data_IF_060515312828
#
_entry.id   IF_060515312828
#
_cell.length_a   1.000
_cell.length_b   1.000
_cell.length_c   1.000
_cell.angle_alpha   90.00
_cell.angle_beta   90.00
_cell.angle_gamma   90.00
#
_symmetry.space_group_name_H-M   'P 1'
#
loop_
_entity.id
_entity.type
_entity.pdbx_description
1 polymer ?
#
# COMPACT_ATOMS: atom_id res chain seq x y z
N UNK A 1 22.14 -7.72 9.00
CA UNK A 1 20.96 -7.21 9.85
C UNK A 1 21.06 -5.90 10.17
N UNK A 2 20.06 -5.01 9.93
CA UNK A 2 19.81 -3.89 10.34
C UNK A 2 19.74 -3.39 11.88
N UNK A 3 20.58 -3.14 12.74
CA UNK A 3 20.70 -2.57 13.80
C UNK A 3 20.47 -3.80 15.26
N UNK A 4 20.79 -5.05 14.92
CA UNK A 4 20.42 -5.99 16.02
C UNK A 4 20.94 -6.86 15.83
N UNK A 5 21.75 -7.73 17.15
CA UNK A 5 22.18 -9.05 17.57
C UNK A 5 21.38 -9.78 18.15
N UNK A 6 21.99 -11.21 17.75
CA UNK A 6 20.92 -12.01 18.51
C UNK A 6 22.47 -12.94 19.44
N UNK A 7 22.02 -13.51 20.64
CA UNK A 7 22.88 -14.12 21.16
C UNK A 7 22.32 -15.44 22.28
N UNK A 8 22.43 -16.55 21.82
CA UNK A 8 21.85 -17.70 22.59
C UNK A 8 22.60 -17.72 23.93
N UNK A 9 21.99 -18.27 25.11
CA UNK A 9 22.38 -18.83 25.99
C UNK A 9 21.39 -19.45 26.91
N UNK A 10 21.64 -19.95 28.16
CA UNK A 10 20.96 -20.72 28.57
C UNK A 10 18.94 -20.86 28.92
N UNK A 11 18.83 -19.69 29.10
CA UNK A 11 17.79 -19.00 28.89
C UNK A 11 16.49 -18.34 27.68
N UNK A 12 17.34 -19.27 26.52
CA UNK A 12 16.86 -18.86 25.39
C UNK A 12 17.67 -18.01 24.48
N UNK A 13 16.97 -17.39 23.43
CA UNK A 13 18.13 -16.28 22.66
C UNK A 13 17.67 -14.82 22.93
N UNK A 14 18.31 -14.24 23.29
CA UNK A 14 18.11 -12.42 23.27
C UNK A 14 18.44 -11.74 22.15
N UNK A 15 17.49 -10.86 21.89
CA UNK A 15 17.89 -9.87 20.91
C UNK A 15 18.58 -8.45 21.41
N UNK A 16 19.49 -7.70 20.97
CA UNK A 16 20.43 -6.92 21.81
C UNK A 16 20.37 -5.63 20.44
N UNK A 17 19.72 -4.26 20.67
CA UNK A 17 19.52 -3.46 19.63
C UNK A 17 21.45 -3.22 19.93
N UNK A 18 21.78 -2.66 18.09
CA UNK A 18 23.24 -2.33 18.12
C UNK A 18 23.25 -0.83 18.35
N UNK A 19 22.23 -0.23 18.41
CA UNK A 19 22.05 1.26 18.60
C UNK A 19 22.36 1.93 20.36
N UNK A 20 22.07 0.97 21.19
CA UNK A 20 22.23 1.13 22.55
C UNK A 20 22.75 -0.10 23.30
N UNK A 21 22.82 -0.58 22.62
CA UNK A 21 23.67 -2.19 23.25
C UNK A 21 22.80 -2.68 24.18
N UNK A 22 21.73 -2.42 24.35
CA UNK A 22 20.41 -3.13 25.33
C UNK A 22 20.00 -4.23 24.83
N UNK A 23 19.44 -5.08 25.73
CA UNK A 23 18.91 -6.21 25.37
C UNK A 23 17.64 -5.68 25.06
N UNK A 24 16.39 -5.84 24.05
CA UNK A 24 15.21 -5.61 24.00
C UNK A 24 14.70 -6.98 24.59
N UNK A 25 13.93 -6.45 25.82
CA UNK A 25 13.71 -7.87 26.40
C UNK A 25 12.00 -8.07 25.64
N UNK A 26 11.02 -7.95 25.27
CA UNK A 26 9.96 -7.87 24.55
C UNK A 26 10.29 -8.59 22.90
N UNK A 27 11.21 -8.93 22.56
CA UNK A 27 11.75 -9.88 21.64
C UNK A 27 12.71 -10.77 21.59
N UNK A 28 12.75 -11.27 23.28
CA UNK A 28 13.57 -12.50 24.18
C UNK A 28 12.71 -13.80 23.65
N UNK A 29 13.32 -14.82 22.85
CA UNK A 29 13.30 -15.99 21.81
C UNK A 29 13.10 -17.03 23.00
N UNK A 30 11.95 -17.65 24.14
CA UNK A 30 12.33 -18.70 24.89
C UNK A 30 12.00 -19.81 24.04
N UNK A 31 12.73 -20.73 24.21
CA UNK A 31 12.96 -22.09 23.31
C UNK A 31 12.18 -23.38 24.02
N UNK A 32 11.01 -23.81 23.55
CA UNK A 32 10.06 -25.04 24.41
C UNK A 32 10.24 -25.82 23.89
N UNK A 33 10.13 -27.04 23.99
CA UNK A 33 10.84 -27.39 25.25
C UNK A 33 12.00 -26.76 25.46
N UNK A 34 13.26 -26.63 26.61
CA UNK A 34 14.05 -26.70 26.81
C UNK A 34 15.01 -27.06 25.81
N UNK A 35 15.79 -27.08 25.08
CA UNK A 35 17.24 -27.00 24.36
C UNK A 35 18.20 -26.41 24.14
N UNK A 36 19.59 -26.30 24.08
CA UNK A 36 20.67 -25.51 23.70
C UNK A 36 20.85 -25.22 22.22
N UNK A 37 20.74 -23.77 21.64
CA UNK A 37 21.01 -23.64 20.12
C UNK A 37 22.66 -24.08 20.03
N UNK A 38 22.56 -24.61 18.72
CA UNK A 38 23.79 -25.38 17.96
C UNK A 38 24.07 -24.29 17.11
N UNK A 39 22.78 -23.73 16.16
CA UNK A 39 23.22 -23.22 14.93
C UNK A 39 22.59 -21.82 15.30
N UNK A 40 22.50 -20.81 14.76
CA UNK A 40 21.69 -19.48 14.43
C UNK A 40 22.54 -18.63 13.38
N UNK A 41 21.60 -18.14 12.50
CA UNK A 41 21.26 -17.27 11.27
C UNK A 41 20.69 -16.68 10.89
N UNK A 42 21.27 -15.08 10.54
CA UNK A 42 20.22 -14.32 9.95
C UNK A 42 20.36 -14.49 8.22
N UNK A 43 18.97 -13.96 8.09
CA UNK A 43 18.75 -14.39 6.42
C UNK A 43 19.61 -12.96 6.24
N UNK A 44 20.03 -12.69 4.79
CA UNK A 44 20.62 -11.49 4.36
C UNK A 44 19.82 -10.33 4.58
N UNK A 45 18.91 -10.03 4.08
CA UNK A 45 17.87 -8.94 4.96
C UNK A 45 17.44 -8.55 6.34
N UNK A 46 18.23 -9.26 6.97
CA UNK A 46 18.03 -9.33 8.47
C UNK A 46 16.75 -9.25 8.85
N UNK A 47 15.36 -10.03 8.20
CA UNK A 47 14.06 -9.88 8.98
C UNK A 47 13.91 -11.58 9.16
N UNK A 48 14.46 -12.31 9.32
CA UNK A 48 14.21 -13.48 9.89
C UNK A 48 15.55 -14.25 10.34
N UNK A 49 15.52 -14.95 11.57
CA UNK A 49 16.26 -15.45 12.54
C UNK A 49 16.11 -16.92 13.06
N UNK A 50 16.79 -17.70 11.79
CA UNK A 50 16.75 -19.53 11.92
C UNK A 50 18.05 -19.74 12.97
N UNK A 51 17.42 -20.92 13.61
CA UNK A 51 17.97 -21.43 14.52
C UNK A 51 18.05 -22.79 15.00
N UNK A 52 18.74 -23.88 14.91
CA UNK A 52 18.44 -25.46 15.54
C UNK A 52 19.07 -25.63 16.74
N UNK A 53 18.00 -26.57 17.51
CA UNK A 53 18.56 -27.10 18.96
C UNK A 53 19.42 -28.49 18.69
N UNK A 54 20.00 -28.83 19.80
CA UNK A 54 20.63 -30.10 20.33
C UNK A 54 19.95 -31.34 20.09
N UNK A 55 18.28 -30.55 20.02
CA UNK A 55 16.90 -31.54 20.42
C UNK A 55 17.09 -31.84 19.03
N UNK A 56 17.33 -31.15 17.69
CA UNK A 56 17.37 -31.69 16.70
C UNK A 56 16.19 -30.64 15.96
N UNK A 57 15.21 -30.10 16.86
CA UNK A 57 14.47 -28.56 16.00
C UNK A 57 14.69 -27.70 15.49
N UNK A 58 14.34 -26.99 14.67
CA UNK A 58 14.77 -26.15 13.73
C UNK A 58 13.67 -25.15 13.90
N UNK A 59 13.66 -23.61 14.17
CA UNK A 59 12.85 -22.72 13.86
C UNK A 59 13.40 -21.80 13.20
N UNK A 60 12.83 -20.68 13.05
CA UNK A 60 12.56 -19.37 12.02
C UNK A 60 11.81 -18.75 12.84
N UNK A 61 12.33 -17.12 13.15
CA UNK A 61 11.83 -16.48 13.93
C UNK A 61 11.80 -15.05 12.92
N UNK A 62 11.10 -14.08 12.89
CA UNK A 62 10.36 -12.97 12.24
C UNK A 62 11.31 -11.95 13.15
N UNK A 63 12.16 -10.91 12.96
CA UNK A 63 13.15 -10.37 14.01
C UNK A 63 12.17 -8.85 13.20
N UNK A 64 11.56 -8.77 11.80
CA UNK A 64 11.50 -7.53 11.60
C UNK A 64 10.26 -7.83 10.84
N UNK A 65 9.21 -7.17 10.82
CA UNK A 65 7.98 -7.26 10.20
C UNK A 65 8.24 -6.25 8.58
N UNK A 66 8.10 -6.93 7.44
CA UNK A 66 7.66 -5.67 6.45
C UNK A 66 6.81 -4.71 6.65
N UNK A 67 7.03 -3.17 6.44
CA UNK A 67 6.50 -2.16 7.21
C UNK A 67 4.87 -2.08 5.81
N UNK A 68 4.04 -2.51 6.28
CA UNK A 68 3.00 -2.59 5.35
C UNK A 68 1.98 -1.60 5.74
N UNK A 69 1.83 -0.51 5.17
CA UNK A 69 0.87 0.44 5.90
C UNK A 69 -0.35 1.53 4.69
N UNK A 70 -0.88 1.67 4.35
CA UNK A 70 -1.99 2.77 3.84
C UNK A 70 -2.67 3.69 4.32
N UNK A 71 -2.86 4.86 4.00
CA UNK A 71 -3.56 5.80 4.71
C UNK A 71 -4.91 6.32 3.45
N UNK A 72 -5.77 6.59 4.20
CA UNK A 72 -7.22 7.36 3.39
C UNK A 72 -8.01 8.53 4.57
N UNK A 73 -7.26 9.89 4.01
CA UNK A 73 -7.79 11.05 4.69
C UNK A 73 -6.51 10.81 6.34
N UNK A 74 -8.11 10.76 7.23
CA UNK A 74 -7.26 10.64 8.86
C UNK A 74 -7.19 9.06 8.87
N UNK A 75 -7.40 7.94 8.18
CA UNK A 75 -7.31 6.43 8.64
C UNK A 75 -6.25 5.86 8.23
N UNK A 76 -5.66 5.14 9.36
CA UNK A 76 -4.29 4.19 9.17
C UNK A 76 -4.46 3.19 9.07
N UNK A 77 -3.96 2.24 8.17
CA UNK A 77 -3.76 1.18 8.36
C UNK A 77 -2.83 0.02 8.34
N UNK A 78 -1.85 -0.53 8.98
CA UNK A 78 -0.78 -1.05 9.38
C UNK A 78 -0.43 -2.10 9.69
N UNK A 79 0.22 -3.28 8.99
CA UNK A 79 0.09 -4.83 9.83
C UNK A 79 1.13 -4.70 10.71
N UNK A 80 0.12 -5.18 11.68
CA UNK A 80 0.71 -5.44 13.13
C UNK A 80 1.93 -6.78 13.59
N UNK A 81 1.10 -8.04 12.66
CA UNK A 81 1.63 -9.13 13.19
C UNK A 81 1.48 -9.61 11.75
N UNK A 82 2.42 -11.02 10.82
CA UNK A 82 2.48 -10.98 9.52
C UNK A 82 1.15 -11.72 8.88
N UNK A 83 0.10 -11.90 10.02
CA UNK A 83 -1.29 -11.83 9.41
C UNK A 83 -2.24 -11.03 9.84
N UNK A 84 -1.52 -10.27 10.48
CA UNK A 84 -2.67 -9.11 11.38
C UNK A 84 -2.44 -7.59 11.05
N UNK A 85 -4.09 -7.39 10.38
CA UNK A 85 -3.74 -5.69 9.82
C UNK A 85 -4.57 -5.21 11.10
N UNK A 86 -4.29 -4.01 11.27
CA UNK A 86 -5.04 -3.13 12.54
C UNK A 86 -5.15 -1.69 11.76
N UNK A 87 -6.62 -1.19 11.83
CA UNK A 87 -6.90 0.13 11.39
C UNK A 87 -7.35 0.88 12.51
N UNK A 88 -6.69 1.73 12.51
CA UNK A 88 -7.16 2.88 13.65
C UNK A 88 -7.23 4.48 12.46
N UNK A 89 -8.29 5.23 13.66
CA UNK A 89 -8.03 6.84 13.28
C UNK A 89 -7.03 7.63 13.60
N UNK A 90 -6.54 8.21 13.06
CA UNK A 90 -5.40 8.58 13.26
C UNK A 90 -5.45 10.29 13.80
N UNK A 91 -6.17 10.82 14.13
CA UNK A 91 -6.34 11.85 14.78
C UNK A 91 -7.30 11.64 16.07
N UNK A 92 -7.25 10.12 16.63
CA UNK A 92 -7.68 9.89 17.82
C UNK A 92 -7.14 8.39 18.39
N UNK A 93 -6.29 8.58 18.97
CA UNK A 93 -5.04 7.52 19.20
C UNK A 93 -6.42 6.71 20.14
N UNK A 94 -7.34 6.78 21.13
CA UNK A 94 -8.25 6.47 22.15
C UNK A 94 -9.68 6.23 21.30
N UNK A 95 -9.71 6.18 19.88
CA UNK A 95 -10.55 5.75 18.90
C UNK A 95 -10.72 4.60 18.67
N UNK A 96 -11.58 4.12 17.88
CA UNK A 96 -11.88 2.51 17.70
C UNK A 96 -10.93 2.21 16.71
N UNK A 97 -10.62 0.89 17.40
CA UNK A 97 -9.67 -0.08 16.55
C UNK A 97 -10.43 -1.05 15.57
N UNK A 98 -10.17 -1.18 14.89
CA UNK A 98 -10.33 -2.61 13.70
C UNK A 98 -9.29 -3.53 13.52
N UNK A 99 -9.27 -4.45 14.38
CA UNK A 99 -8.06 -6.01 13.93
C UNK A 99 -9.19 -6.94 13.18
N UNK A 100 -8.25 -7.02 12.19
CA UNK A 100 -8.92 -8.00 11.14
C UNK A 100 -7.27 -9.43 11.06
N UNK A 101 -7.06 -10.91 10.77
CA UNK A 101 -6.54 -11.75 10.64
C UNK A 101 -6.95 -11.74 8.92
N UNK A 102 -5.45 -12.09 8.21
CA UNK A 102 -5.51 -12.50 6.53
C UNK A 102 -5.34 -13.73 6.67
N UNK A 103 -6.10 -14.33 5.71
CA UNK A 103 -5.44 -15.93 5.70
C UNK A 103 -4.10 -15.65 5.08
N UNK A 104 -3.40 -15.17 4.32
CA UNK A 104 -2.19 -15.28 3.96
C UNK A 104 -1.58 -13.81 4.72
N UNK A 105 -0.35 -13.83 4.50
CA UNK A 105 0.64 -12.58 4.61
C UNK A 105 0.73 -12.00 3.57
N UNK A 106 -0.14 -10.64 3.83
CA UNK A 106 -0.21 -9.78 2.91
C UNK A 106 1.56 -9.20 2.11
N UNK A 107 1.15 -9.06 1.16
CA UNK A 107 2.69 -8.38 -0.14
C UNK A 107 2.41 -6.95 -0.25
N UNK A 108 0.94 -6.11 -0.22
CA UNK A 108 0.65 -5.17 -0.42
C UNK A 108 -0.72 -4.90 0.59
N UNK A 109 -0.80 -3.37 0.63
CA UNK A 109 -2.79 -2.97 1.35
C UNK A 109 -2.55 -1.68 0.58
N UNK A 110 -3.77 -1.52 0.31
CA UNK A 110 -4.65 -0.39 0.38
C UNK A 110 -6.17 -0.24 0.88
N UNK A 111 -6.33 1.55 1.26
CA UNK A 111 -7.47 1.72 2.19
C UNK A 111 -8.08 2.85 1.67
N UNK A 112 -9.22 2.76 1.50
CA UNK A 112 -10.61 3.44 1.05
C UNK A 112 -11.42 3.93 2.81
N UNK A 113 -12.41 4.87 2.24
CA UNK A 113 -12.95 5.33 3.61
C UNK A 113 -13.75 4.52 4.36
N UNK A 114 -14.02 3.32 3.50
CA UNK A 114 -14.90 1.90 4.55
C UNK A 114 -14.04 1.07 4.38
N UNK A 115 -13.06 0.27 3.14
CA UNK A 115 -13.00 -0.83 3.38
C UNK A 115 -11.14 -0.74 3.52
N UNK A 116 -10.47 -1.73 3.51
CA UNK A 116 -9.38 -2.28 3.49
C UNK A 116 -9.08 -3.67 2.26
N UNK A 117 -8.31 -3.33 1.31
CA UNK A 117 -7.80 -4.37 0.45
C UNK A 117 -6.64 -4.80 1.14
N UNK A 118 -6.04 -6.01 1.26
CA UNK A 118 -4.91 -6.69 0.91
C UNK A 118 -4.67 -7.53 0.16
N UNK A 119 -3.74 -8.18 -0.25
CA UNK A 119 -3.39 -8.85 -1.34
C UNK A 119 -2.12 -9.41 -1.36
N UNK A 120 -2.05 -10.26 -2.08
CA UNK A 120 -0.36 -11.28 -2.57
C UNK A 120 -0.63 -11.84 -3.72
N UNK A 121 0.73 -11.07 -4.36
CA UNK A 121 0.84 -11.65 -6.02
C UNK A 121 -0.17 -11.00 -6.53
N UNK A 122 -1.28 -12.24 -7.10
CA UNK A 122 -3.00 -11.72 -8.01
C UNK A 122 -3.67 -11.80 -7.62
N UNK A 123 -3.87 -11.70 -5.88
CA UNK A 123 -5.29 -12.05 -5.17
C UNK A 123 -5.47 -11.24 -4.43
N UNK A 124 -6.39 -10.44 -4.34
CA UNK A 124 -6.93 -9.42 -3.37
C UNK A 124 -7.92 -9.88 -2.68
N UNK A 125 -8.01 -9.68 -1.31
CA UNK A 125 -8.99 -9.05 -0.66
C UNK A 125 -9.78 -8.08 -0.20
N UNK A 126 -10.82 -8.35 0.22
CA UNK A 126 -11.15 -6.52 0.57
C UNK A 126 -12.51 -6.86 1.59
N UNK A 127 -12.18 -6.01 2.30
CA UNK A 127 -12.76 -6.55 4.06
C UNK A 127 -13.49 -5.00 3.85
N UNK A 128 -14.74 -5.43 4.24
CA UNK A 128 -15.41 -3.96 4.80
C UNK A 128 -15.06 -3.22 6.60
N UNK A 129 -14.72 -2.59 7.13
CA UNK A 129 -14.21 -2.24 7.75
C UNK A 129 -15.53 -0.87 8.72
N UNK A 130 -16.80 -0.90 8.56
CA UNK A 130 -17.77 -0.15 8.99
C UNK A 130 -18.16 -0.88 10.44
N UNK A 131 -18.13 -1.55 10.56
CA UNK A 131 -18.49 -2.12 12.02
C UNK A 131 -17.43 -2.17 12.99
N UNK A 132 -18.01 -1.40 14.22
CA UNK A 132 -17.02 -0.99 15.05
C UNK A 132 -16.41 -2.51 16.12
N UNK A 133 -14.72 -2.94 15.26
CA UNK A 133 -14.19 -4.01 16.27
C UNK A 133 -14.08 -5.05 15.73
N UNK A 134 -14.82 -5.17 14.58
CA UNK A 134 -14.29 -6.22 13.47
C UNK A 134 -14.53 -5.90 12.00
N UNK A 135 -13.27 -6.58 11.23
CA UNK A 135 -13.74 -6.74 9.82
C UNK A 135 -14.44 -7.70 8.67
N UNK A 136 -14.72 -7.09 8.41
CA UNK A 136 -15.94 -8.71 7.35
C UNK A 136 -14.78 -8.59 5.90
N UNK A 137 -14.32 -9.56 5.62
CA UNK A 137 -14.29 -10.21 4.05
C UNK A 137 -15.60 -10.30 3.42
N UNK A 138 -15.72 -9.10 2.60
CA UNK A 138 -17.00 -9.06 1.53
C UNK A 138 -17.09 -9.15 -0.01
N UNK A 139 -15.51 -9.40 -0.16
CA UNK A 139 -14.85 -10.14 -2.03
C UNK A 139 -13.34 -9.98 -1.40
N UNK A 140 -13.20 -11.02 -2.93
CA UNK A 140 -12.17 -12.37 -2.67
C UNK A 140 -12.08 -12.16 -4.58
N UNK A 141 -11.26 -11.48 -5.00
CA UNK A 141 -10.36 -11.19 -6.58
C UNK A 141 -9.30 -11.82 -7.00
N UNK A 142 -9.71 -12.80 -7.89
CA UNK A 142 -8.26 -13.46 -8.54
C UNK A 142 -8.10 -12.12 -9.96
N UNK A 143 -6.83 -12.02 -10.64
CA UNK A 143 -6.70 -11.65 -11.41
C UNK A 143 -5.62 -12.17 -12.37
N UNK A 144 -5.59 -12.03 -13.28
CA UNK A 144 -4.72 -12.62 -14.54
C UNK A 144 -3.77 -11.49 -14.80
N UNK A 145 -2.23 -11.72 -14.27
CA UNK A 145 -1.44 -11.18 -13.72
C UNK A 145 -0.82 -10.81 -12.22
N UNK A 146 -0.05 -10.26 -12.22
CA UNK A 146 0.67 -9.96 -10.75
C UNK A 146 0.06 -8.48 -10.73
N UNK A 147 -0.17 -8.04 -9.55
CA UNK A 147 -0.62 -6.82 -9.14
C UNK A 147 0.38 -5.89 -8.51
N UNK A 148 0.13 -4.36 -9.73
CA UNK A 148 1.63 -3.55 -9.48
C UNK A 148 0.71 -2.50 -8.66
N UNK A 149 -0.52 -1.87 -8.40
CA UNK A 149 -0.86 -0.92 -7.64
C UNK A 149 -2.42 -0.51 -7.58
N UNK A 150 -2.67 -0.61 -6.21
CA UNK A 150 -4.20 -0.77 -6.08
C UNK A 150 -5.12 1.16 -5.26
N UNK A 151 -5.86 0.66 -5.52
CA UNK A 151 -6.34 2.05 -4.73
C UNK A 151 -8.26 1.97 -4.91
N UNK A 152 -8.62 2.72 -3.44
CA UNK A 152 -10.38 1.74 -3.28
C UNK A 152 -10.89 3.77 -2.92
N UNK A 153 -12.24 3.80 -3.81
CA UNK A 153 -13.05 4.60 -2.98
C UNK A 153 -13.75 4.13 -2.14
N UNK A 154 -15.26 4.56 -1.92
CA UNK A 154 -15.99 4.57 -1.24
C UNK A 154 -16.82 3.06 -1.99
N UNK A 155 -16.93 3.00 -3.13
CA UNK A 155 -17.53 2.05 -3.93
C UNK A 155 -16.67 0.98 -4.69
N UNK A 156 -15.52 1.29 -5.24
CA UNK A 156 -14.88 0.71 -6.41
C UNK A 156 -13.55 0.79 -6.03
N UNK A 157 -12.96 -0.51 -6.36
CA UNK A 157 -11.41 -0.47 -6.34
C UNK A 157 -11.02 -0.63 -7.86
N UNK A 158 -9.98 0.14 -7.84
CA UNK A 158 -8.88 0.06 -9.36
C UNK A 158 -7.64 -0.47 -9.00
N UNK A 159 -7.27 -1.22 -10.07
CA UNK A 159 -6.08 -2.08 -9.57
C UNK A 159 -5.00 -2.31 -11.40
N UNK A 160 -3.94 -1.70 -10.75
CA UNK A 160 -3.25 -1.59 -11.90
C UNK A 160 -2.37 -3.10 -12.08
N UNK A 161 -2.35 -3.33 -13.53
CA UNK A 161 -1.71 -5.20 -13.81
C UNK A 161 -1.83 -4.96 -15.07
N UNK A 162 -0.02 -4.66 -15.38
CA UNK A 162 0.15 -4.80 -16.64
C UNK A 162 0.06 -4.23 -17.56
N UNK A 163 0.13 -2.78 -17.13
CA UNK A 163 -0.04 -1.76 -17.72
C UNK A 163 -1.16 -1.30 -18.26
N UNK A 164 -2.58 -1.87 -17.43
CA UNK A 164 -4.15 -1.90 -17.63
C UNK A 164 -4.75 -1.86 -16.44
N UNK A 165 -5.86 -1.42 -16.24
CA UNK A 165 -7.07 -0.68 -14.90
C UNK A 165 -7.79 -1.61 -14.83
N UNK A 166 -8.17 -1.99 -14.20
CA UNK A 166 -9.19 -2.65 -13.51
C UNK A 166 -10.20 -2.32 -12.82
N UNK A 167 -11.03 -1.53 -13.43
CA UNK A 167 -11.94 -0.94 -12.22
C UNK A 167 -13.45 -1.75 -12.15
N UNK A 168 -13.94 -2.12 -10.91
CA UNK A 168 -15.15 -2.74 -10.18
C UNK A 168 -15.21 -2.39 -8.99
N UNK A 169 -16.40 -2.73 -8.35
CA UNK A 169 -16.86 -2.70 -7.67
C UNK A 169 -16.15 -3.30 -6.36
N UNK A 170 -16.08 -3.36 -5.00
CA UNK A 170 -15.49 -3.71 -4.14
C UNK A 170 -15.97 -4.59 -3.44
N UNK A 171 -17.71 -4.50 -3.58
CA UNK A 171 -18.53 -5.36 -2.49
C UNK A 171 -19.24 -5.98 -3.86
N UNK A 172 -19.10 -7.56 -3.66
CA UNK A 172 -19.79 -8.74 -4.34
C UNK A 172 -20.74 -8.67 -4.84
N UNK A 173 -21.94 -8.48 -3.96
CA UNK A 173 -23.73 -8.05 -3.84
C UNK A 173 -24.04 -7.07 -4.33
N UNK A 174 -23.46 -6.12 -4.71
CA UNK A 174 -23.83 -4.87 -5.09
C UNK A 174 -24.56 -5.14 -6.66
N UNK A 175 -24.95 -6.04 -7.03
CA UNK A 175 -25.49 -6.29 -8.36
C UNK A 175 -25.05 -5.40 -9.38
N UNK A 176 -24.15 -4.47 -9.56
CA UNK A 176 -24.13 -3.53 -10.42
C UNK A 176 -22.96 -2.95 -11.34
N UNK A 177 -21.93 -3.87 -11.00
CA UNK A 177 -20.82 -3.30 -11.30
C UNK A 177 -20.43 -4.73 -12.55
N UNK A 178 -19.94 -4.82 -13.27
CA UNK A 178 -18.82 -5.24 -14.18
C UNK A 178 -17.36 -4.65 -13.72
N UNK A 179 -16.39 -5.66 -14.43
CA UNK A 179 -15.16 -5.14 -14.86
C UNK A 179 -14.90 -4.47 -15.75
N UNK A 180 -14.60 -3.26 -15.65
CA UNK A 180 -14.30 -2.47 -17.08
C UNK A 180 -12.90 -2.30 -16.46
N UNK A 181 -11.85 -2.24 -17.78
CA UNK A 181 -10.79 -2.61 -18.20
C UNK A 181 -10.51 -1.60 -18.48
N UNK A 182 -9.32 -0.37 -18.15
CA UNK A 182 -9.02 0.56 -18.98
C UNK A 182 -7.38 0.28 -19.48
N UNK A 183 -6.82 0.78 -20.94
CA UNK A 183 -7.82 1.77 -21.89
C UNK A 183 -8.81 0.98 -22.24
N UNK A 184 -9.95 1.70 -22.69
CA UNK A 184 -11.16 1.22 -23.07
C UNK A 184 -11.36 0.58 -24.76
N UNK A 185 -10.30 1.53 -25.34
CA UNK A 185 -10.00 1.50 -26.76
C UNK A 185 -8.12 1.01 -27.18
N UNK A 186 -8.24 -0.04 -27.86
CA UNK A 186 -7.06 -0.11 -28.18
C UNK A 186 -6.77 0.77 -29.52
N UNK A 187 -6.73 2.01 -29.28
CA UNK A 187 -6.01 3.11 -29.89
C UNK A 187 -4.94 2.57 -29.67
N UNK A 188 -4.44 2.80 -31.45
CA UNK A 188 -2.72 2.24 -31.11
C UNK A 188 -1.47 3.24 -30.62
N UNK A 189 -2.35 4.31 -30.40
CA UNK A 189 -1.12 5.25 -29.31
C UNK A 189 -1.48 4.63 -27.96
N UNK A 190 -2.53 3.99 -27.36
CA UNK A 190 -3.00 3.69 -25.80
C UNK A 190 -1.60 2.63 -25.38
N UNK A 191 -0.58 3.60 -25.10
CA UNK A 191 0.53 3.08 -24.17
C UNK A 191 0.22 2.47 -23.50
N UNK A 192 0.80 1.47 -22.43
CA UNK A 192 0.82 1.11 -21.06
C UNK A 192 0.61 1.89 -19.83
N UNK A 193 -0.59 1.52 -18.90
CA UNK A 193 -0.62 2.66 -18.25
C UNK A 193 0.34 2.38 -16.56
N UNK A 194 0.71 3.81 -16.83
CA UNK A 194 1.51 3.43 -15.69
C UNK A 194 1.87 3.74 -14.47
N UNK A 195 0.47 4.46 -13.92
CA UNK A 195 -0.05 4.98 -12.49
C UNK A 195 -1.19 5.14 -12.65
N UNK A 196 -2.38 4.60 -11.33
CA UNK A 196 -3.85 4.86 -11.26
C UNK A 196 -4.05 4.98 -9.62
N UNK A 197 -4.80 6.06 -9.58
CA UNK A 197 -5.53 6.01 -8.68
C UNK A 197 -6.77 6.65 -8.61
N UNK A 198 -8.20 6.31 -7.70
CA UNK A 198 -9.33 6.71 -7.64
C UNK A 198 -9.68 7.30 -6.12
N UNK A 199 -10.17 8.52 -6.40
CA UNK A 199 -10.83 9.21 -5.76
C UNK A 199 -12.02 9.99 -5.89
N UNK A 200 -12.68 10.25 -4.71
CA UNK A 200 -14.41 10.38 -5.02
C UNK A 200 -14.93 9.66 -6.07
N UNK A 201 -15.43 9.99 -7.26
CA UNK A 201 -16.35 9.22 -7.97
C UNK A 201 -15.49 9.47 -9.46
N UNK A 202 -14.21 9.90 -9.19
CA UNK A 202 -12.67 9.90 -10.66
C UNK A 202 -12.17 8.78 -10.33
N UNK A 203 -12.09 8.24 -11.47
CA UNK A 203 -10.80 7.02 -11.46
C UNK A 203 -9.74 7.87 -12.82
N UNK A 204 -8.16 8.11 -11.99
CA UNK A 204 -7.05 9.39 -12.34
C UNK A 204 -6.72 8.32 -13.07
N UNK A 205 -5.72 7.51 -14.13
CA UNK A 205 -4.91 7.14 -14.83
C UNK A 205 -3.74 8.35 -15.84
N UNK A 206 -2.71 7.46 -16.04
CA UNK A 206 -1.61 8.07 -16.47
C UNK A 206 -0.93 6.48 -17.36
N UNK A 207 -0.38 7.20 -18.77
CA UNK A 207 0.07 6.84 -19.98
C UNK A 207 1.66 6.93 -19.79
N UNK A 208 2.14 5.90 -19.98
CA UNK A 208 4.06 6.08 -20.18
C UNK A 208 4.43 7.17 -21.18
N UNK A 209 3.55 7.35 -22.05
CA UNK A 209 3.30 8.53 -23.24
C UNK A 209 3.04 10.43 -22.61
N UNK A 210 2.75 9.98 -21.51
CA UNK A 210 2.47 11.35 -20.69
C UNK A 210 0.83 12.02 -20.51
N UNK A 211 -0.01 11.06 -20.95
CA UNK A 211 -1.48 11.67 -21.76
C UNK A 211 -2.34 11.09 -19.60
N UNK A 212 -2.99 12.47 -19.20
CA UNK A 212 -3.04 11.71 -18.04
C UNK A 212 -4.74 12.02 -18.16
N UNK A 213 -5.59 10.93 -17.48
CA UNK A 213 -7.17 11.02 -17.87
C UNK A 213 -7.75 11.13 -16.74
N UNK A 214 -8.93 11.76 -16.47
CA UNK A 214 -10.27 11.44 -15.54
C UNK A 214 -10.90 10.74 -16.29
N UNK A 215 -11.54 9.93 -15.64
CA UNK A 215 -12.95 9.16 -15.99
C UNK A 215 -14.14 9.11 -15.21
N UNK A 216 -15.26 9.46 -14.95
CA UNK A 216 -16.44 10.02 -14.42
C UNK A 216 -17.04 8.47 -13.86
N UNK A 217 -16.88 8.01 -12.69
CA UNK A 217 -17.76 6.81 -12.28
C UNK A 217 -19.23 6.94 -12.89
N UNK A 218 -19.72 8.73 -12.15
CA UNK A 218 -20.73 8.55 -11.63
C UNK A 218 -21.49 8.45 -13.50
N UNK A 219 -20.88 9.66 -14.60
CA UNK A 219 -20.99 9.36 -16.01
C UNK A 219 -21.06 8.19 -16.67
N UNK A 220 -19.99 7.38 -16.33
CA UNK A 220 -19.12 6.27 -17.36
C UNK A 220 -18.38 7.12 -18.88
N UNK A 221 -17.60 7.73 -18.49
CA UNK A 221 -17.27 8.73 -19.66
C UNK A 221 -15.56 9.41 -18.78
N UNK A 222 -14.92 9.65 -20.06
CA UNK A 222 -13.87 10.45 -20.03
C UNK A 222 -14.25 12.00 -19.94
N UNK A 223 -13.76 12.70 -18.90
CA UNK A 223 -14.16 14.22 -18.29
C UNK A 223 -13.01 15.20 -18.74
N UNK A 224 -12.12 14.43 -18.44
CA UNK A 224 -10.84 15.41 -18.42
C UNK A 224 -9.47 14.13 -18.83
N UNK A 225 -8.29 15.49 -20.20
CA UNK A 225 -7.40 14.71 -20.40
C UNK A 225 -6.08 15.59 -20.47
N UNK A 226 -5.05 15.58 -20.35
CA UNK A 226 -4.15 16.02 -19.93
C UNK A 226 -2.82 15.49 -20.92
N UNK A 227 -2.20 16.47 -21.44
CA UNK A 227 -0.71 15.25 -21.93
C UNK A 227 0.73 16.55 -21.67
N UNK A 228 0.95 15.79 -20.48
CA UNK A 228 2.20 15.86 -20.11
C UNK A 228 3.38 15.74 -21.07
N UNK A 229 4.78 16.50 -21.16
CA UNK A 229 5.64 16.65 -22.35
C UNK A 229 6.44 15.03 -21.99
N UNK A 230 6.57 15.11 -20.85
CA UNK A 230 7.22 13.32 -20.47
C UNK A 230 6.50 12.45 -20.02
N UNK A 231 6.65 11.36 -19.83
CA UNK A 231 5.92 9.99 -19.78
C UNK A 231 5.84 10.44 -18.08
N UNK A 232 4.55 10.21 -17.69
CA UNK A 232 4.19 10.26 -16.51
C UNK A 232 4.34 8.78 -15.51
N UNK A 233 5.80 8.61 -14.47
CA UNK A 233 5.65 7.68 -13.78
C UNK A 233 4.88 7.54 -12.36
N UNK A 234 4.34 8.62 -11.84
CA UNK A 234 3.39 8.68 -10.44
C UNK A 234 2.47 9.61 -10.72
N UNK A 235 1.44 9.13 -10.04
CA UNK A 235 0.46 10.40 -9.56
C UNK A 235 -0.40 10.49 -8.28
N UNK A 236 -0.43 11.65 -7.65
CA UNK A 236 -1.16 11.50 -6.28
C UNK A 236 -2.01 12.81 -6.27
N UNK A 237 -2.99 12.38 -6.38
CA UNK A 237 -4.48 13.24 -6.66
C UNK A 237 -4.50 13.72 -5.19
N UNK A 238 -5.34 15.01 -4.93
CA UNK A 238 -5.45 15.13 -3.11
C UNK A 238 -7.00 14.38 -3.19
N UNK A 239 -7.62 14.91 -2.12
CA UNK A 239 -8.72 13.88 -1.30
C UNK A 239 -9.96 14.02 -2.52
N UNK A 240 -10.04 15.41 -3.15
CA UNK A 240 -10.96 15.70 -4.40
C UNK A 240 -11.03 15.88 -5.54
N UNK A 241 -9.80 15.01 -5.32
CA UNK A 241 -9.02 14.76 -7.21
C UNK A 241 -8.73 16.18 -8.20
N UNK A 242 -9.11 17.32 -6.96
CA UNK A 242 -9.06 18.76 -7.97
C UNK A 242 -7.64 19.37 -8.06
N UNK A 243 -6.48 18.76 -7.72
CA UNK A 243 -5.42 18.34 -7.72
C UNK A 243 -4.52 17.16 -7.61
N UNK A 244 -3.48 17.31 -8.74
CA UNK A 244 -2.47 16.09 -9.19
C UNK A 244 -0.96 16.80 -9.04
N UNK A 245 -0.50 15.40 -7.53
CA UNK A 245 0.86 15.62 -7.94
C UNK A 245 2.05 14.34 -8.64
N UNK A 246 2.28 14.79 -9.82
CA UNK A 246 2.78 14.27 -11.06
C UNK A 246 4.09 13.72 -10.92
N UNK A 247 5.16 12.61 -10.88
CA UNK A 247 6.11 12.51 -10.92
C UNK A 247 6.57 12.20 -12.26
N UNK A 248 7.36 12.49 -13.38
CA UNK A 248 7.86 12.02 -14.35
C UNK A 248 8.91 11.12 -14.85
N UNK A 249 9.29 11.07 -15.80
CA UNK A 249 10.22 9.83 -16.24
C UNK A 249 11.32 10.67 -15.97
N UNK A 250 11.67 12.02 -16.03
CA UNK A 250 13.00 12.64 -15.61
C UNK A 250 12.82 12.88 -14.17
N UNK A 251 12.18 12.22 -13.23
CA UNK A 251 12.50 12.32 -11.86
C UNK A 251 11.58 13.95 -11.71
N UNK A 252 11.50 14.63 -12.09
CA UNK A 252 10.85 15.86 -11.95
C UNK A 252 9.16 15.57 -11.32
N UNK A 253 9.14 16.72 -10.51
CA UNK A 253 7.49 16.81 -9.98
C UNK A 253 7.27 17.92 -10.63
N UNK A 254 5.40 17.61 -10.87
CA UNK A 254 4.38 18.70 -11.32
C UNK A 254 3.20 18.86 -10.20
N UNK A 255 2.23 19.68 -10.46
CA UNK A 255 1.73 20.20 -9.76
C UNK A 255 0.39 20.34 -11.11
N UNK A 256 -0.96 19.46 -11.29
CA UNK A 256 -1.70 19.54 -12.26
C UNK A 256 -2.96 19.89 -11.69
N UNK A 257 -3.56 21.11 -12.09
CA UNK A 257 -5.05 21.54 -11.61
C UNK A 257 -6.17 21.26 -12.90
N UNK A 258 -6.68 19.89 -12.67
CA UNK A 258 -7.79 20.08 -13.85
C UNK A 258 -8.93 20.80 -14.16
N UNK A 259 -9.16 21.59 -13.02
CA UNK A 259 -10.53 22.18 -12.84
C UNK A 259 -10.13 23.66 -14.22
N UNK A 260 -8.60 24.04 -14.54
CA UNK A 260 -8.26 25.28 -15.19
C UNK A 260 -7.07 24.32 -16.33
N UNK A 261 -7.09 23.34 -16.28
CA UNK A 261 -5.32 22.72 -16.69
C UNK A 261 -3.97 23.83 -16.59
N UNK A 262 -3.69 24.14 -15.53
CA UNK A 262 -2.82 24.92 -15.15
C UNK A 262 -2.10 23.53 -14.78
N UNK A 263 -0.78 23.08 -14.88
CA UNK A 263 0.16 22.38 -14.71
C UNK A 263 1.89 23.34 -14.39
N UNK A 264 2.03 23.20 -12.98
CA UNK A 264 3.35 24.25 -12.98
C UNK A 264 4.60 23.62 -12.33
N UNK A 265 5.66 23.44 -12.48
CA UNK A 265 6.85 22.49 -12.21
C UNK A 265 6.88 22.92 -10.71
N UNK A 266 7.22 21.47 -9.53
CA UNK A 266 7.26 22.07 -8.37
C UNK A 266 9.23 21.70 -8.10
N UNK A 267 9.11 22.72 -7.27
CA UNK A 267 10.98 23.49 -7.14
C UNK A 267 11.22 22.90 -6.27
N UNK A 268 12.46 22.39 -6.01
CA UNK A 268 13.25 21.45 -5.26
C UNK A 268 12.90 20.74 -4.87
N UNK A 269 12.15 19.54 -5.95
CA UNK A 269 11.45 18.00 -5.48
C UNK A 269 12.74 17.21 -5.06
N UNK A 270 12.22 16.27 -3.92
CA UNK A 270 13.60 15.62 -3.41
C UNK A 270 13.54 14.39 -4.32
N UNK A 271 14.90 13.76 -4.76
CA UNK A 271 14.82 12.90 -5.51
C UNK A 271 14.36 11.42 -5.32
N UNK A 272 14.50 11.48 -4.10
CA UNK A 272 14.29 10.35 -3.71
C UNK A 272 12.67 10.09 -2.68
N UNK A 273 12.20 10.98 -3.22
CA UNK A 273 11.18 10.80 -2.99
C UNK A 273 10.04 10.03 -3.39
N UNK A 274 9.21 9.07 -3.45
CA UNK A 274 8.79 7.99 -3.74
C UNK A 274 7.25 8.51 -3.54
N UNK A 275 6.79 8.94 -2.37
CA UNK A 275 5.55 9.25 -2.09
C UNK A 275 5.23 11.00 -1.89
N UNK A 276 3.73 11.12 -2.20
CA UNK A 276 3.17 12.66 -1.91
C UNK A 276 1.91 12.18 -0.58
N UNK A 277 1.85 13.29 0.15
CA UNK A 277 0.99 12.70 1.50
C UNK A 277 -0.09 14.54 0.93
N UNK A 278 -0.88 14.36 0.81
CA UNK A 278 -2.14 15.59 0.81
C UNK A 278 -2.55 16.18 2.18
N UNK A 279 -2.32 17.03 2.73
CA UNK A 279 -3.30 17.41 4.07
C UNK A 279 -4.30 17.35 3.84
N UNK A 280 -5.22 16.72 5.23
CA UNK A 280 -6.10 16.32 5.18
C UNK A 280 -7.33 17.37 5.44
N UNK A 281 -7.00 18.58 5.96
CA UNK A 281 -8.00 20.05 6.16
C UNK A 281 -7.54 20.94 5.32
N UNK A 282 -6.40 21.28 4.33
CA UNK A 282 -5.77 21.94 3.73
C UNK A 282 -5.49 21.29 2.02
N UNK A 283 -6.39 21.00 1.17
CA UNK A 283 -6.37 20.36 0.00
C UNK A 283 -5.18 21.01 -0.74
N UNK A 284 -4.67 22.18 -0.10
CA UNK A 284 -3.50 22.70 -1.30
C UNK A 284 -2.16 22.25 -0.66
N UNK A 285 -2.25 21.34 0.42
CA UNK A 285 -1.20 21.29 1.32
C UNK A 285 -1.11 20.40 1.01
N UNK A 286 0.59 19.49 0.89
CA UNK A 286 1.03 18.08 0.89
C UNK A 286 2.49 18.04 1.03
N UNK A 287 2.68 16.71 1.24
CA UNK A 287 4.46 16.87 1.74
C UNK A 287 5.05 15.49 1.16
N UNK A 288 6.17 15.44 0.19
CA UNK A 288 6.91 14.36 -0.46
C UNK A 288 7.53 13.53 0.59
N UNK A 289 7.19 12.59 0.68
CA UNK A 289 8.27 11.43 1.83
C UNK A 289 9.23 10.33 0.54
N UNK A 290 9.79 10.08 1.67
CA UNK A 290 10.43 8.43 1.27
C UNK A 290 9.72 7.32 1.56
N UNK A 291 10.69 6.33 1.71
CA UNK A 291 9.69 4.98 1.99
C UNK A 291 10.36 4.62 3.12
#
# INVERSE_FOLDING_TARGET
AAGKIASAGDDGIKIISMKDWTEIKSEKIQIRPEAKVTHMHWSDDGELLSFCTEAGWVYCYLAKLTALSATCNTRLAYLTSLREMTVIEGANENGNKVVLQTDVEPAFVALGPAHLATGMNNRIWFYSCSDQGSAQCVNEQEYIGSVESVSLNSTHACVLIEGRVYLHPIERNSGDGKTIIFPRKDREDDRTITCTSIVGNFLIYAHSNGRLQYYSLVDGTDVNEYKHQTGIRKCFPNHEGTRVCLIDNSGAAWLYNPVNDDCIAIPNFPVTAEKVLWDTSDSTVFVACDQ
#
